data_IF_544054588925
#
_entry.id   IF_544054588925
#
_cell.length_a   1.000
_cell.length_b   1.000
_cell.length_c   1.000
_cell.angle_alpha   90.00
_cell.angle_beta   90.00
_cell.angle_gamma   90.00
#
_symmetry.space_group_name_H-M   'P 1'
#
loop_
_entity.id
_entity.type
_entity.pdbx_description
1 polymer ?
#
# COMPACT_ATOMS: atom_id res chain seq x y z
N UNK A 1 26.11 17.65 -41.81
CA UNK A 1 25.61 16.91 -40.29
C UNK A 1 25.68 18.08 -39.10
N UNK A 2 24.74 18.59 -38.54
CA UNK A 2 24.91 19.58 -37.42
C UNK A 2 25.59 18.78 -36.25
N UNK A 3 26.48 19.37 -35.95
CA UNK A 3 27.10 18.74 -34.71
C UNK A 3 26.33 18.80 -33.60
N UNK A 4 26.47 17.46 -32.79
CA UNK A 4 25.66 17.14 -31.31
C UNK A 4 25.85 18.25 -30.39
N UNK A 5 25.04 19.48 -29.92
CA UNK A 5 24.88 19.98 -29.18
C UNK A 5 25.13 19.02 -27.75
N UNK A 6 26.01 19.03 -26.83
CA UNK A 6 25.52 18.42 -25.42
C UNK A 6 25.01 18.89 -25.03
N UNK A 7 23.70 18.11 -24.41
CA UNK A 7 22.83 18.60 -23.74
C UNK A 7 23.71 19.83 -22.17
N UNK A 8 22.96 21.03 -21.88
CA UNK A 8 23.32 21.52 -21.52
C UNK A 8 23.34 20.68 -19.46
N UNK A 9 24.68 20.75 -18.76
CA UNK A 9 24.07 19.52 -18.09
C UNK A 9 23.24 20.38 -16.75
N UNK A 10 22.23 19.75 -16.23
CA UNK A 10 21.10 20.62 -15.30
C UNK A 10 21.77 21.07 -14.28
N UNK A 11 21.10 21.90 -13.88
CA UNK A 11 21.69 22.95 -12.74
C UNK A 11 21.68 21.80 -11.54
N UNK A 12 22.67 22.06 -10.58
CA UNK A 12 22.86 20.93 -9.09
C UNK A 12 21.19 21.28 -8.33
N UNK A 13 20.37 20.37 -8.42
CA UNK A 13 19.44 20.20 -7.51
C UNK A 13 20.17 19.95 -6.46
N UNK A 14 20.16 20.76 -5.60
CA UNK A 14 19.71 20.47 -3.69
C UNK A 14 18.65 19.67 -3.39
N UNK A 15 18.71 18.89 -2.90
CA UNK A 15 17.51 17.65 -2.78
C UNK A 15 17.47 17.50 -0.75
N UNK A 16 16.82 18.40 -0.21
CA UNK A 16 16.87 18.32 1.29
C UNK A 16 16.42 16.92 1.55
N UNK A 17 16.88 16.49 3.12
CA UNK A 17 16.46 15.23 3.29
C UNK A 17 14.88 15.01 3.32
N UNK A 18 14.18 16.46 3.42
CA UNK A 18 12.94 16.47 4.24
C UNK A 18 12.16 16.10 2.87
N UNK A 19 12.77 17.00 1.54
CA UNK A 19 12.15 16.43 0.64
C UNK A 19 12.20 15.11 -0.17
N UNK A 20 13.12 14.60 0.23
CA UNK A 20 13.39 13.19 -0.01
C UNK A 20 12.60 12.21 1.34
N UNK A 21 12.61 12.55 2.50
CA UNK A 21 11.57 11.84 3.15
C UNK A 21 10.61 11.84 2.80
N UNK A 22 9.39 12.92 2.08
CA UNK A 22 8.28 13.02 1.87
C UNK A 22 8.07 12.20 0.64
N UNK A 23 8.96 12.03 -0.63
CA UNK A 23 9.18 11.18 -1.81
C UNK A 23 8.90 9.72 -1.63
N UNK A 24 9.56 9.32 -0.41
CA UNK A 24 9.32 8.12 0.22
C UNK A 24 7.86 7.86 0.67
N UNK A 25 7.60 8.66 1.89
CA UNK A 25 6.36 8.63 2.12
C UNK A 25 5.20 8.65 1.33
N UNK A 26 5.14 9.17 -0.03
CA UNK A 26 4.40 9.39 -0.81
C UNK A 26 4.41 8.26 -1.59
N UNK A 27 5.65 7.82 -1.80
CA UNK A 27 5.29 6.08 -2.51
C UNK A 27 4.87 5.44 -1.84
N UNK A 28 5.51 4.77 -1.07
CA UNK A 28 4.59 3.73 -0.17
C UNK A 28 3.24 4.25 0.08
N UNK A 29 2.66 5.42 0.57
CA UNK A 29 1.20 5.62 0.57
C UNK A 29 0.54 5.19 -0.76
N UNK A 30 0.98 5.77 -1.41
CA UNK A 30 0.23 5.20 -3.23
C UNK A 30 0.61 3.74 -3.20
N UNK A 31 1.18 2.94 -2.85
CA UNK A 31 1.42 1.67 -3.00
C UNK A 31 0.33 0.80 -1.96
N UNK A 32 0.59 1.47 -0.76
CA UNK A 32 -0.08 0.57 0.68
C UNK A 32 -1.21 0.69 1.17
N UNK A 33 -1.64 2.26 1.14
CA UNK A 33 -2.98 2.74 1.79
C UNK A 33 -3.60 1.65 1.28
N UNK A 34 -3.73 0.87 2.36
CA UNK A 34 -4.67 -0.49 2.43
C UNK A 34 -5.90 -0.70 3.63
N UNK A 35 -7.11 -0.82 2.61
CA UNK A 35 -8.41 -1.11 3.66
C UNK A 35 -9.16 -1.93 3.43
N UNK A 36 -9.83 -2.71 4.12
CA UNK A 36 -10.95 -3.80 3.42
C UNK A 36 -11.51 -3.08 2.47
N UNK A 37 -12.36 -4.27 1.30
CA UNK A 37 -12.93 -3.80 0.22
C UNK A 37 -14.37 -3.43 1.27
N UNK A 38 -15.35 -2.47 0.26
CA UNK A 38 -16.70 -2.20 0.89
C UNK A 38 -16.62 -1.20 2.18
N UNK A 39 -15.46 -0.53 3.26
CA UNK A 39 -15.63 -0.28 4.22
C UNK A 39 -15.94 1.07 3.76
N UNK A 40 -15.30 1.70 2.80
CA UNK A 40 -15.49 3.38 2.30
C UNK A 40 -16.77 3.04 1.40
N UNK A 41 -17.78 4.10 1.22
CA UNK A 41 -18.70 4.25 0.24
C UNK A 41 -18.70 5.85 -0.29
N UNK A 42 -18.74 5.87 -1.77
CA UNK A 42 -18.64 7.37 -2.17
C UNK A 42 -20.21 7.58 -2.18
N UNK A 43 -20.51 9.34 -1.83
CA UNK A 43 -21.43 9.71 -1.52
C UNK A 43 -22.25 10.43 -2.78
N UNK A 44 -22.59 10.89 -2.72
CA UNK A 44 -23.49 11.67 -4.14
C UNK A 44 -22.54 12.82 -4.31
N UNK A 45 -21.95 13.32 -3.51
CA UNK A 45 -21.17 14.46 -3.94
C UNK A 45 -19.14 13.84 -4.14
N UNK A 46 -19.33 12.71 -4.19
CA UNK A 46 -17.99 12.39 -4.72
C UNK A 46 -17.04 12.21 -3.32
N UNK A 47 -17.70 12.57 -2.01
CA UNK A 47 -16.79 11.99 -1.15
C UNK A 47 -16.75 10.44 -0.34
N UNK A 48 -15.27 10.20 0.30
CA UNK A 48 -15.30 8.87 0.73
C UNK A 48 -15.89 8.95 2.16
N UNK A 49 -16.74 8.32 2.27
CA UNK A 49 -18.00 8.19 3.86
C UNK A 49 -17.66 6.55 4.42
N UNK A 50 -17.30 6.49 5.67
CA UNK A 50 -17.47 5.10 6.35
C UNK A 50 -18.69 4.41 6.06
N UNK A 51 -18.31 3.43 5.43
CA UNK A 51 -19.53 2.46 5.70
C UNK A 51 -20.36 1.72 6.72
N UNK A 52 -21.18 2.42 7.40
CA UNK A 52 -21.41 2.03 8.85
C UNK A 52 -22.77 0.07 9.00
N UNK A 53 -22.67 -0.15 7.51
CA UNK A 53 -22.81 -1.58 7.72
C UNK A 53 -21.67 -2.62 7.08
N UNK A 54 -20.51 -2.14 7.37
CA UNK A 54 -19.39 -2.36 6.98
C UNK A 54 -19.27 -4.01 7.77
N UNK A 55 -18.95 -5.25 7.01
CA UNK A 55 -18.42 -6.65 7.15
C UNK A 55 -17.22 -6.41 6.69
N UNK A 56 -16.56 -7.82 6.74
CA UNK A 56 -15.46 -8.29 5.54
C UNK A 56 -15.93 -10.03 5.86
N UNK A 57 -16.48 -10.71 4.91
CA UNK A 57 -16.60 -12.34 4.89
C UNK A 57 -15.81 -13.03 4.88
N UNK A 58 -14.67 -12.58 4.08
CA UNK A 58 -13.63 -13.52 4.07
C UNK A 58 -12.23 -12.98 3.95
N UNK A 59 -11.86 -13.17 5.31
CA UNK A 59 -10.53 -12.28 5.92
C UNK A 59 -9.45 -12.67 5.18
N UNK A 60 -9.54 -13.62 5.44
CA UNK A 60 -8.22 -14.58 4.65
C UNK A 60 -7.95 -14.57 3.69
N UNK A 61 -9.06 -14.14 2.76
CA UNK A 61 -8.31 -14.02 1.01
C UNK A 61 -7.76 -12.61 0.72
N UNK A 62 -7.04 -12.63 0.24
CA UNK A 62 -6.57 -11.56 -0.80
C UNK A 62 -7.77 -10.37 -1.11
N UNK A 63 -8.30 -11.14 -1.72
CA UNK A 63 -9.82 -9.91 -2.62
C UNK A 63 -10.48 -9.44 -1.84
N UNK A 64 -10.52 -9.43 -0.06
CA UNK A 64 -11.06 -8.65 0.91
C UNK A 64 -10.51 -7.36 0.94
N UNK A 65 -9.27 -6.97 0.20
CA UNK A 65 -8.41 -5.99 0.50
C UNK A 65 -8.42 -4.67 -0.75
N UNK A 66 -7.82 -3.86 -0.62
CA UNK A 66 -8.24 -3.12 -1.84
C UNK A 66 -7.15 -1.97 -1.28
N UNK A 67 -6.16 -1.28 -2.47
CA UNK A 67 -5.24 -0.26 -2.00
C UNK A 67 -5.76 1.09 -3.10
N UNK A 68 -5.29 2.41 -3.40
CA UNK A 68 -5.45 2.94 -4.09
C UNK A 68 -4.91 2.75 -6.00
N UNK A 69 -4.28 1.37 -5.67
CA UNK A 69 -3.78 0.86 -7.05
C UNK A 69 -4.51 -0.30 -6.84
N UNK A 70 -5.68 -0.74 -6.72
CA UNK A 70 -6.54 -1.49 -6.87
C UNK A 70 -7.22 -3.00 -6.01
N UNK A 71 -7.80 -3.90 -5.83
CA UNK A 71 -7.66 -5.40 -5.12
C UNK A 71 -6.58 -6.06 -4.88
N UNK A 72 -6.45 -6.19 -3.76
CA UNK A 72 -4.95 -7.25 -3.55
C UNK A 72 -5.03 -8.59 -4.86
N UNK A 73 -6.29 -8.74 -4.98
CA UNK A 73 -6.00 -10.39 -5.37
C UNK A 73 -5.63 -10.17 -7.27
N UNK A 74 -5.87 -9.04 -7.50
CA UNK A 74 -5.42 -8.37 -8.90
C UNK A 74 -4.04 -7.97 -8.83
N UNK A 75 -3.39 -7.81 -7.87
CA UNK A 75 -1.78 -7.50 -8.23
C UNK A 75 -0.56 -8.20 -8.57
N UNK A 76 0.07 -7.99 -8.54
CA UNK A 76 1.18 -9.21 -9.22
C UNK A 76 1.14 -10.12 -7.89
N UNK A 77 1.23 -11.50 -8.35
CA UNK A 77 1.68 -12.76 -7.95
C UNK A 77 3.04 -12.36 -6.54
N UNK A 78 2.91 -12.66 -5.24
CA UNK A 78 3.90 -12.86 -4.33
C UNK A 78 3.93 -11.26 -3.73
N UNK A 79 3.65 -10.20 -4.27
CA UNK A 79 3.68 -8.90 -4.15
C UNK A 79 3.09 -8.48 -2.25
N UNK A 80 1.62 -9.38 -2.25
CA UNK A 80 1.29 -9.11 -0.58
C UNK A 80 0.92 -10.68 -0.06
N UNK A 81 0.74 -10.85 1.19
CA UNK A 81 0.95 -11.73 1.98
C UNK A 81 -0.07 -11.41 3.00
N UNK A 82 -1.46 -12.43 2.91
CA UNK A 82 -2.48 -12.31 3.81
C UNK A 82 -2.31 -13.70 4.99
N UNK A 83 -2.32 -13.10 6.21
CA UNK A 83 -2.20 -14.13 7.06
C UNK A 83 -3.79 -14.08 8.34
N UNK A 84 -4.30 -15.05 7.67
CA UNK A 84 -5.23 -15.05 9.32
C UNK A 84 -5.49 -15.54 9.92
N UNK A 85 -5.73 -15.48 11.31
CA UNK A 85 -5.97 -16.11 12.45
C UNK A 85 -7.77 -16.41 13.01
N UNK A 86 -7.62 -17.64 12.45
CA UNK A 86 -9.05 -18.20 12.54
C UNK A 86 -9.43 -18.30 14.22
N UNK A 87 -9.07 -18.43 15.02
CA UNK A 87 -9.60 -18.45 16.53
C UNK A 87 -9.21 -16.98 17.08
N UNK A 88 -8.27 -16.40 17.21
CA UNK A 88 -8.34 -14.30 17.10
C UNK A 88 -8.74 -14.06 16.31
N UNK A 89 -9.14 -14.39 15.18
CA UNK A 89 -10.15 -13.81 14.15
C UNK A 89 -9.72 -12.35 13.77
N UNK A 90 -8.05 -12.49 13.58
CA UNK A 90 -7.22 -11.66 13.44
C UNK A 90 -6.43 -11.71 11.90
N UNK A 91 -6.92 -11.00 11.21
CA UNK A 91 -5.86 -11.05 10.27
C UNK A 91 -4.83 -9.95 10.06
N UNK A 92 -3.40 -10.56 9.73
CA UNK A 92 -2.27 -9.53 9.50
C UNK A 92 -1.81 -9.83 8.14
N UNK A 93 -1.72 -8.40 7.05
CA UNK A 93 -1.34 -8.45 5.88
C UNK A 93 -0.16 -7.45 5.80
N UNK A 94 0.79 -8.47 5.01
CA UNK A 94 2.46 -7.73 4.60
C UNK A 94 2.70 -7.71 3.24
N UNK A 95 2.93 -6.03 3.06
CA UNK A 95 3.76 -5.68 1.76
C UNK A 95 5.43 -5.89 1.96
N UNK A 96 5.56 -7.33 0.36
CA UNK A 96 7.14 -7.45 0.47
C UNK A 96 7.44 -6.61 -0.76
N UNK A 97 7.23 -5.96 -1.52
CA UNK A 97 7.69 -4.49 -2.51
C UNK A 97 8.24 -3.32 -1.85
N UNK A 98 7.69 -3.07 -0.57
CA UNK A 98 7.55 -2.14 0.58
C UNK A 98 7.70 -2.80 2.37
N UNK A 99 8.85 -3.67 2.65
CA UNK A 99 8.88 -4.32 3.56
C UNK A 99 9.09 -3.11 4.69
N UNK A 100 8.62 -3.91 5.76
CA UNK A 100 8.29 -2.91 6.75
C UNK A 100 6.61 -2.50 6.99
N UNK A 101 5.74 -2.78 5.96
CA UNK A 101 4.57 -1.95 5.78
C UNK A 101 3.44 -3.55 6.49
N UNK A 102 2.90 -3.28 7.29
CA UNK A 102 1.87 -4.12 8.22
C UNK A 102 0.73 -3.26 8.06
N UNK A 103 -0.61 -4.31 8.10
CA UNK A 103 -2.05 -3.91 8.24
C UNK A 103 -2.34 -5.17 8.99
N UNK A 104 -3.75 -4.57 9.66
CA UNK A 104 -4.31 -5.67 10.40
C UNK A 104 -5.86 -5.30 10.05
N UNK A 105 -6.77 -6.37 10.11
CA UNK A 105 -8.12 -6.40 10.52
C UNK A 105 -8.59 -7.32 11.72
N UNK A 106 -9.27 -6.87 12.75
CA UNK A 106 -10.13 -7.71 13.58
C UNK A 106 -11.22 -7.47 13.58
N UNK A 107 -11.60 -8.76 13.33
CA UNK A 107 -13.13 -9.38 12.94
C UNK A 107 -13.94 -9.47 14.40
N UNK A 108 -13.19 -9.16 15.68
CA UNK A 108 -14.07 -9.10 16.69
C UNK A 108 -14.56 -7.82 17.08
N UNK A 109 -13.30 -6.53 17.14
CA UNK A 109 -13.72 -5.38 16.97
C UNK A 109 -14.15 -4.64 16.08
N UNK A 110 -14.24 -5.26 15.04
CA UNK A 110 -14.03 -4.43 13.13
C UNK A 110 -13.13 -3.57 13.74
N UNK A 111 -12.13 -3.29 13.68
CA UNK A 111 -11.21 -2.59 13.83
C UNK A 111 -10.09 -2.86 12.89
N UNK A 112 -9.78 -1.50 11.87
CA UNK A 112 -8.52 -1.79 10.81
C UNK A 112 -6.95 -1.18 11.27
N UNK A 113 -6.58 -1.02 10.70
CA UNK A 113 -5.25 -0.49 10.85
C UNK A 113 -4.08 -0.95 9.99
N UNK A 114 -3.32 0.40 9.12
CA UNK A 114 -2.01 0.13 9.10
C UNK A 114 -1.05 0.76 9.56
N UNK A 115 0.29 0.58 9.44
CA UNK A 115 1.51 1.19 9.45
C UNK A 115 2.83 0.52 8.92
N UNK A 116 3.56 1.83 8.66
CA UNK A 116 5.16 1.57 8.06
C UNK A 116 6.23 1.52 9.08
N UNK A 117 7.00 0.72 9.28
CA UNK A 117 8.06 0.29 9.96
C UNK A 117 9.41 0.13 9.07
N UNK A 118 10.55 1.22 8.65
CA UNK A 118 11.49 0.94 7.55
C UNK A 118 12.46 2.13 7.16
N UNK A 119 13.21 2.01 6.41
CA UNK A 119 14.05 2.80 5.79
C UNK A 119 13.58 3.50 4.28
N UNK A 120 12.10 2.72 4.14
CA UNK A 120 11.37 3.77 3.38
C UNK A 120 11.94 3.57 1.49
N UNK A 121 13.18 2.15 1.29
CA UNK A 121 13.50 1.97 0.18
C UNK A 121 12.37 0.70 -0.26
N UNK A 122 12.05 0.82 -1.63
CA UNK A 122 11.66 -0.38 -2.20
C UNK A 122 12.05 -1.88 -2.25
N UNK A 123 11.74 -2.33 -2.53
CA UNK A 123 12.22 -4.38 -2.99
C UNK A 123 12.42 -4.40 -4.40
N UNK A 124 13.62 -3.54 -4.95
CA UNK A 124 13.39 -3.92 -6.54
C UNK A 124 13.43 -5.54 -6.79
N UNK A 125 14.05 -6.18 -5.85
CA UNK A 125 14.23 -7.90 -6.34
C UNK A 125 13.31 -8.96 -5.81
N UNK A 126 12.09 -7.79 -5.55
CA UNK A 126 10.89 -8.48 -5.22
C UNK A 126 10.73 -9.94 -6.34
N UNK A 127 10.81 -10.29 -7.30
CA UNK A 127 10.87 -11.24 -8.75
C UNK A 127 11.80 -12.61 -8.03
N UNK A 128 12.98 -12.12 -7.49
CA UNK A 128 14.00 -13.64 -6.80
C UNK A 128 13.36 -13.73 -5.68
N UNK A 129 12.57 -12.89 -4.81
CA UNK A 129 12.27 -13.38 -3.07
C UNK A 129 11.31 -14.24 -2.61
N UNK A 130 10.29 -14.38 -4.01
CA UNK A 130 8.69 -14.66 -3.96
C UNK A 130 8.91 -16.71 -4.17
#
# INVERSE_FOLDING_TARGET
AREGEDPEPLPPWEITEAQYMMTRINAINAATALAPEGMFVTDPHGNHSVNPMFVVHRPDQASAYATPQGNLASAVPGKWGVHHDSFKRLTTIRNFEFPGFFAYYSAVSNTVGNLYFGDGRRNEDLAFAV
#
